data_IF_937640516554
#
_entry.id   IF_937640516554
#
_cell.length_a   1.000
_cell.length_b   1.000
_cell.length_c   1.000
_cell.angle_alpha   90.00
_cell.angle_beta   90.00
_cell.angle_gamma   90.00
#
_symmetry.space_group_name_H-M   'P 1'
#
loop_
_entity.id
_entity.type
_entity.pdbx_description
1 polymer ?
#
# COMPACT_ATOMS: atom_id res chain seq x y z
N UNK A 1 -3.48 10.21 -17.36
CA UNK A 1 -2.18 10.68 -17.32
C UNK A 1 -2.03 10.96 -15.67
N UNK A 2 -2.93 12.27 -15.36
CA UNK A 2 -2.47 12.56 -14.08
C UNK A 2 -1.70 11.26 -12.79
N UNK A 3 -2.41 10.24 -12.98
CA UNK A 3 -2.39 9.03 -12.18
C UNK A 3 -0.75 8.40 -12.30
N UNK A 4 -0.62 8.60 -13.39
CA UNK A 4 1.32 8.05 -13.55
C UNK A 4 2.01 9.34 -13.38
N UNK A 5 1.82 10.68 -13.31
CA UNK A 5 2.25 11.37 -12.92
C UNK A 5 2.60 11.05 -10.81
N UNK A 6 1.14 10.59 -10.59
CA UNK A 6 1.19 10.26 -9.11
C UNK A 6 2.03 9.47 -8.65
N UNK A 7 1.86 8.27 -9.87
CA UNK A 7 2.70 7.22 -9.12
C UNK A 7 3.83 7.36 -9.22
N UNK A 8 4.47 8.07 -9.94
CA UNK A 8 5.85 8.17 -10.31
C UNK A 8 6.50 9.46 -9.19
N UNK A 9 5.71 10.06 -8.71
CA UNK A 9 6.33 10.88 -7.27
C UNK A 9 6.15 10.04 -6.33
N UNK A 10 5.72 8.87 -5.66
CA UNK A 10 5.57 7.52 -5.17
C UNK A 10 6.27 7.13 -5.08
N UNK A 11 6.48 6.48 -6.43
CA UNK A 11 7.90 5.71 -6.11
C UNK A 11 9.08 5.89 -6.22
N UNK A 12 9.25 7.14 -6.33
CA UNK A 12 10.43 8.02 -6.27
C UNK A 12 10.85 8.18 -4.66
N UNK A 13 9.75 8.68 -3.73
CA UNK A 13 9.67 8.98 -2.22
C UNK A 13 10.51 7.41 -1.83
N UNK A 14 9.24 5.86 -2.27
CA UNK A 14 9.49 5.14 -1.83
C UNK A 14 11.04 4.56 -2.10
N UNK A 15 11.08 4.62 -3.16
CA UNK A 15 12.83 4.21 -3.34
C UNK A 15 13.85 5.10 -2.60
N UNK A 16 13.35 6.18 -2.33
CA UNK A 16 14.67 7.45 -1.21
C UNK A 16 14.66 6.57 0.10
N UNK A 17 13.36 5.68 0.37
CA UNK A 17 13.18 5.32 2.05
C UNK A 17 13.84 3.62 2.17
N UNK A 18 13.38 3.28 0.85
CA UNK A 18 13.92 1.55 1.36
C UNK A 18 15.45 1.57 1.77
N UNK A 19 16.76 2.29 1.34
CA UNK A 19 17.46 1.82 1.90
C UNK A 19 18.23 2.47 3.18
N UNK A 20 16.83 3.50 3.68
CA UNK A 20 17.12 3.72 5.11
C UNK A 20 16.35 2.88 6.01
N UNK A 21 15.34 2.03 5.67
CA UNK A 21 14.86 0.84 6.29
C UNK A 21 15.26 -0.05 6.02
N UNK A 22 16.35 -0.70 4.97
CA UNK A 22 16.96 -1.65 4.89
C UNK A 22 18.12 -1.49 5.74
N UNK A 23 19.12 -0.24 5.97
CA UNK A 23 20.21 -0.78 6.87
C UNK A 23 19.61 -0.78 8.72
N UNK A 24 18.48 0.04 8.63
CA UNK A 24 17.90 -0.34 10.33
C UNK A 24 17.56 -2.14 10.34
N UNK A 25 16.87 -2.46 9.26
CA UNK A 25 16.68 -4.04 9.20
C UNK A 25 17.86 -4.72 9.32
N UNK A 26 19.10 -4.25 8.98
CA UNK A 26 20.11 -5.18 8.92
C UNK A 26 20.87 -4.93 9.84
N UNK A 27 20.67 -3.51 10.53
CA UNK A 27 21.12 -3.51 12.24
C UNK A 27 20.52 -4.32 13.18
N UNK A 28 19.60 -4.84 12.70
CA UNK A 28 18.23 -5.87 14.02
C UNK A 28 17.95 -5.07 14.93
N UNK A 29 17.52 -3.63 14.74
CA UNK A 29 16.75 -2.71 15.48
C UNK A 29 15.69 -2.31 15.46
N UNK A 30 15.01 -3.78 15.73
CA UNK A 30 13.11 -3.65 15.38
C UNK A 30 12.53 -2.47 15.48
N UNK A 31 12.74 -1.94 16.74
CA UNK A 31 11.93 -0.99 17.24
C UNK A 31 12.22 -0.04 16.76
N UNK A 32 12.76 0.40 16.15
CA UNK A 32 12.86 1.42 15.09
C UNK A 32 13.00 1.83 13.83
N UNK A 33 12.79 0.33 13.32
CA UNK A 33 12.29 -0.41 11.44
C UNK A 33 11.18 -0.02 11.96
N UNK A 34 10.22 -0.37 13.22
CA UNK A 34 8.85 -0.29 12.98
C UNK A 34 8.08 1.09 13.10
N UNK A 35 8.79 1.75 13.97
CA UNK A 35 8.79 3.68 13.80
C UNK A 35 9.12 3.63 12.69
N UNK A 36 9.63 3.99 11.80
CA UNK A 36 10.28 4.17 10.54
C UNK A 36 8.85 3.99 9.95
N UNK A 37 8.36 2.82 10.01
CA UNK A 37 7.44 2.39 8.76
C UNK A 37 6.32 2.91 9.24
N UNK A 38 5.91 3.17 10.37
CA UNK A 38 4.75 4.35 10.56
C UNK A 38 4.77 5.41 10.33
N UNK A 39 5.56 5.92 10.33
CA UNK A 39 6.35 7.68 10.53
C UNK A 39 5.84 7.54 8.76
N UNK A 40 6.42 6.49 7.57
CA UNK A 40 6.06 6.34 6.44
C UNK A 40 4.53 6.16 5.89
N UNK A 41 4.22 5.49 6.33
CA UNK A 41 3.05 5.15 6.14
C UNK A 41 1.30 6.29 6.65
N UNK A 42 1.98 7.22 7.88
CA UNK A 42 1.59 7.89 8.41
C UNK A 42 1.70 9.29 7.41
N UNK A 43 2.77 9.74 6.73
CA UNK A 43 3.37 10.77 5.61
C UNK A 43 2.69 10.44 4.19
N UNK A 44 2.47 9.11 4.29
CA UNK A 44 1.50 8.71 2.79
C UNK A 44 0.30 8.77 2.89
N UNK A 45 -0.64 8.58 3.83
CA UNK A 45 -2.21 8.93 3.91
C UNK A 45 -2.36 10.26 4.19
N UNK A 46 -1.72 11.03 4.93
CA UNK A 46 -1.32 12.46 4.81
C UNK A 46 -0.83 13.28 3.58
N UNK A 47 -0.27 12.94 2.97
CA UNK A 47 0.15 13.18 1.45
C UNK A 47 -0.81 13.01 0.28
N UNK A 48 -1.37 11.97 0.42
CA UNK A 48 -2.74 11.30 -0.35
C UNK A 48 -3.80 12.30 -0.03
N UNK A 49 -4.27 12.56 1.24
CA UNK A 49 -5.14 12.94 1.69
C UNK A 49 -5.53 14.72 0.96
N UNK A 50 -4.11 15.17 1.46
CA UNK A 50 -3.67 16.74 0.73
C UNK A 50 -3.61 16.54 -0.80
N UNK A 51 -3.32 15.60 -1.69
CA UNK A 51 -3.45 15.64 -2.97
C UNK A 51 -4.87 15.50 -3.52
N UNK A 52 -5.78 14.58 -2.49
CA UNK A 52 -6.82 14.34 -2.92
C UNK A 52 -7.73 15.84 -2.80
N UNK A 53 -7.69 16.06 -1.64
CA UNK A 53 -8.26 18.08 -1.62
C UNK A 53 -7.32 18.91 -2.54
N UNK A 54 -6.66 18.86 -2.86
CA UNK A 54 -6.26 19.61 -4.02
C UNK A 54 -6.81 19.00 -5.44
N UNK A 55 -6.70 18.01 -5.66
CA UNK A 55 -7.22 17.31 -7.14
C UNK A 55 -9.20 17.93 -6.83
N UNK A 56 -9.70 17.94 -5.88
CA UNK A 56 -10.91 18.53 -5.59
C UNK A 56 -11.16 19.97 -6.21
N UNK A 57 -10.05 20.21 -5.46
CA UNK A 57 -9.95 21.95 -5.56
C UNK A 57 -9.72 22.45 -7.12
N UNK A 58 -8.90 22.17 -7.58
CA UNK A 58 -8.15 21.93 -9.02
C UNK A 58 -9.45 21.36 -9.99
N UNK A 59 -10.33 20.43 -10.02
CA UNK A 59 -10.54 19.48 -10.52
C UNK A 59 -11.53 20.42 -11.58
N UNK A 60 -12.33 21.52 -11.31
CA UNK A 60 -12.77 22.62 -12.04
C UNK A 60 -12.12 23.50 -13.28
N UNK A 61 -10.90 23.68 -12.97
CA UNK A 61 -10.30 24.51 -13.46
C UNK A 61 -9.56 23.48 -14.40
N UNK A 62 -9.32 22.19 -14.23
CA UNK A 62 -7.77 21.45 -15.02
C UNK A 62 -9.40 20.51 -15.85
N UNK A 63 -10.81 20.58 -15.94
CA UNK A 63 -11.80 20.28 -16.70
C UNK A 63 -12.52 21.55 -17.24
N UNK A 64 -12.11 22.67 -16.91
CA UNK A 64 -12.35 24.04 -17.58
C UNK A 64 -11.50 23.99 -19.00
N UNK A 65 -10.36 23.38 -19.08
CA UNK A 65 -9.33 23.91 -20.21
C UNK A 65 -9.70 22.36 -21.13
N UNK A 66 -10.29 21.57 -20.86
CA UNK A 66 -10.61 20.41 -21.89
C UNK A 66 -12.05 20.51 -22.32
N UNK A 67 -13.39 21.22 -21.78
CA UNK A 67 -14.28 21.56 -22.26
C UNK A 67 -14.84 22.73 -21.61
N UNK A 68 -15.23 23.65 -22.79
CA UNK A 68 -16.66 24.78 -21.82
C UNK A 68 -17.36 24.33 -20.75
N UNK A 69 -17.27 25.01 -20.07
CA UNK A 69 -18.63 25.19 -18.47
C UNK A 69 -19.17 25.10 -19.54
N UNK A 70 -20.76 24.32 -18.88
CA UNK A 70 -21.93 24.22 -19.29
C UNK A 70 -22.02 23.25 -20.48
N UNK A 71 -21.25 22.34 -20.71
CA UNK A 71 -21.39 20.93 -21.65
C UNK A 71 -21.59 20.05 -20.99
N UNK A 72 -22.51 19.01 -21.17
CA UNK A 72 -22.68 17.72 -20.83
C UNK A 72 -21.49 17.17 -20.11
N UNK A 73 -20.96 16.96 -21.36
CA UNK A 73 -19.28 16.71 -21.46
C UNK A 73 -18.33 17.00 -20.26
N UNK A 74 -18.57 18.64 -19.37
CA UNK A 74 -18.35 19.27 -18.62
C UNK A 74 -18.71 18.76 -17.06
N UNK A 75 -19.89 18.32 -17.22
CA UNK A 75 -20.35 17.74 -16.25
C UNK A 75 -20.03 16.18 -15.23
N UNK A 76 -20.14 15.69 -17.23
CA UNK A 76 -19.65 13.97 -16.93
C UNK A 76 -18.19 13.89 -16.17
N UNK A 77 -17.48 14.87 -16.67
CA UNK A 77 -16.21 14.76 -16.62
C UNK A 77 -15.12 15.51 -14.96
N UNK A 78 -15.98 16.12 -14.79
CA UNK A 78 -16.14 16.91 -13.61
C UNK A 78 -16.44 15.55 -12.56
N UNK A 79 -17.32 15.08 -12.10
CA UNK A 79 -18.04 13.90 -11.77
C UNK A 79 -17.15 12.99 -11.52
N UNK A 80 -17.32 12.17 -12.75
CA UNK A 80 -16.04 11.09 -13.03
C UNK A 80 -14.56 11.29 -12.11
N UNK A 81 -13.86 12.84 -12.55
CA UNK A 81 -12.98 12.64 -11.64
C UNK A 81 -12.93 12.94 -9.94
N UNK A 82 -14.38 13.21 -9.81
CA UNK A 82 -14.64 12.99 -8.20
C UNK A 82 -14.45 11.61 -8.06
N UNK A 83 -15.34 10.75 -8.35
CA UNK A 83 -15.27 9.38 -8.36
C UNK A 83 -13.62 9.09 -8.34
N UNK A 84 -12.83 9.10 -9.63
CA UNK A 84 -11.80 9.12 -9.65
C UNK A 84 -10.33 9.67 -8.79
N UNK A 85 -10.75 10.73 -8.20
CA UNK A 85 -9.97 11.24 -7.04
C UNK A 85 -9.89 10.16 -5.66
N UNK A 86 -10.44 9.53 -5.39
CA UNK A 86 -11.06 8.67 -4.54
C UNK A 86 -9.30 7.63 -4.50
N UNK A 87 -9.35 7.50 -5.79
CA UNK A 87 -8.27 6.11 -6.12
C UNK A 87 -6.93 6.61 -5.44
N UNK A 88 -6.57 8.27 -5.36
CA UNK A 88 -5.41 8.49 -5.15
C UNK A 88 -5.10 8.27 -3.75
N UNK A 89 -5.91 7.73 -2.92
CA UNK A 89 -5.48 7.48 -2.06
C UNK A 89 -5.26 6.32 -1.62
N UNK A 90 -5.95 5.40 -2.13
CA UNK A 90 -5.53 3.82 -2.72
C UNK A 90 -4.39 3.60 -3.10
N UNK A 91 -4.20 4.50 -4.24
CA UNK A 91 -2.97 3.91 -4.85
C UNK A 91 -1.60 4.36 -4.02
N UNK A 92 -1.68 5.44 -3.19
CA UNK A 92 -0.86 6.20 -2.33
C UNK A 92 -0.05 4.89 -1.15
N UNK A 93 -1.58 3.93 -0.87
CA UNK A 93 -1.14 3.11 0.20
C UNK A 93 -0.61 1.53 -0.23
N UNK A 94 -1.06 1.40 -1.73
CA UNK A 94 -0.73 0.23 -2.56
C UNK A 94 0.62 0.07 -2.90
N UNK A 95 0.91 1.57 -3.24
CA UNK A 95 2.56 1.51 -3.66
C UNK A 95 3.66 1.70 -2.44
N UNK A 96 3.46 2.12 -1.38
CA UNK A 96 4.27 1.73 -0.23
C UNK A 96 4.33 0.47 0.44
N UNK A 97 2.33 -0.07 0.51
CA UNK A 97 2.34 -1.43 0.94
C UNK A 97 3.67 -2.84 -0.59
N UNK A 98 3.65 -2.21 -1.74
CA UNK A 98 4.39 -3.09 -2.97
C UNK A 98 6.02 -2.75 -2.27
N UNK A 99 6.39 -1.69 -2.01
CA UNK A 99 7.41 -0.99 -1.69
C UNK A 99 7.93 -2.06 -0.20
N UNK A 100 7.62 -1.94 0.26
CA UNK A 100 7.44 -3.02 1.54
C UNK A 100 8.14 -3.86 1.36
N UNK A 101 6.73 -4.48 0.88
CA UNK A 101 6.66 -6.09 0.40
C UNK A 101 8.69 -6.34 -0.54
N UNK A 102 8.44 -5.52 -1.41
CA UNK A 102 9.87 -5.84 -2.15
C UNK A 102 10.89 -5.70 -1.35
N UNK A 103 10.94 -4.52 -0.60
CA UNK A 103 12.21 -4.34 0.74
C UNK A 103 12.66 -5.27 1.87
N UNK A 104 11.46 -6.12 2.14
CA UNK A 104 11.52 -7.70 3.24
C UNK A 104 11.46 -9.09 2.33
N UNK A 105 11.87 -8.95 1.35
CA UNK A 105 12.25 -10.25 0.64
C UNK A 105 11.19 -10.69 0.39
N UNK A 106 10.13 -10.69 -0.37
CA UNK A 106 9.07 -10.67 -1.16
C UNK A 106 8.63 -10.65 -2.56
N UNK A 107 9.93 -10.08 -3.20
CA UNK A 107 9.26 -9.74 -4.66
C UNK A 107 8.55 -10.50 -5.94
N UNK A 108 8.68 -11.92 -5.55
CA UNK A 108 7.83 -12.70 -5.78
C UNK A 108 6.14 -12.35 -5.65
N UNK A 109 5.54 -12.24 -4.91
CA UNK A 109 4.34 -11.81 -4.01
C UNK A 109 4.25 -10.57 -4.67
N UNK A 110 5.31 -9.47 -4.74
CA UNK A 110 4.73 -8.04 -5.00
C UNK A 110 4.78 -8.12 -6.92
N UNK A 111 5.30 -9.07 -7.37
CA UNK A 111 5.66 -8.98 -8.82
C UNK A 111 4.19 -9.84 -9.03
N UNK A 112 3.74 -10.67 -8.63
CA UNK A 112 2.53 -11.57 -8.86
C UNK A 112 1.33 -10.07 -8.65
N UNK A 113 1.05 -9.85 -7.66
CA UNK A 113 0.00 -9.12 -6.94
C UNK A 113 -0.16 -7.54 -7.96
N UNK A 114 1.64 -7.14 -8.53
CA UNK A 114 1.49 -6.05 -9.60
C UNK A 114 -0.01 -6.61 -10.93
N UNK A 115 1.01 -7.52 -11.01
CA UNK A 115 0.66 -8.15 -12.59
C UNK A 115 -1.05 -8.78 -12.82
N UNK A 116 -1.82 -8.91 -11.50
CA UNK A 116 -2.83 -9.23 -10.96
C UNK A 116 -3.66 -7.90 -11.54
N UNK A 117 -2.82 -6.79 -10.56
CA UNK A 117 -3.52 -5.29 -10.50
C UNK A 117 -4.36 -5.09 -12.07
N UNK A 118 -2.40 -4.71 -12.38
CA UNK A 118 -2.63 -4.36 -14.15
C UNK A 118 -3.75 -4.97 -15.07
N UNK A 119 -3.66 -6.34 -14.63
CA UNK A 119 -4.25 -7.17 -15.66
C UNK A 119 -5.46 -7.65 -15.27
N UNK A 120 -5.49 -8.33 -14.14
CA UNK A 120 -6.76 -9.25 -14.24
C UNK A 120 -8.03 -7.92 -13.11
N UNK A 121 -7.66 -7.34 -12.21
CA UNK A 121 -8.52 -6.37 -11.68
C UNK A 121 -9.17 -5.37 -12.61
N UNK A 122 -7.72 -4.63 -12.90
CA UNK A 122 -8.49 -3.49 -14.19
C UNK A 122 -9.20 -4.10 -15.61
N UNK A 123 -9.46 -5.84 -15.80
CA UNK A 123 -9.91 -6.26 -16.96
C UNK A 123 -11.18 -6.79 -16.32
N UNK A 124 -11.53 -6.86 -14.93
CA UNK A 124 -12.10 -7.04 -14.67
C UNK A 124 -12.87 -5.81 -14.29
N UNK A 125 -12.65 -5.26 -13.60
CA UNK A 125 -13.76 -3.89 -13.46
C UNK A 125 -14.07 -3.35 -14.90
N UNK A 126 -13.17 -2.59 -15.63
CA UNK A 126 -13.51 -2.13 -16.89
C UNK A 126 -14.76 -3.22 -17.50
N UNK A 127 -15.00 -4.48 -17.62
CA UNK A 127 -16.48 -5.30 -18.01
C UNK A 127 -17.41 -5.38 -16.82
N UNK A 128 -16.86 -5.39 -15.83
CA UNK A 128 -17.74 -5.55 -15.20
C UNK A 128 -18.46 -4.46 -13.91
N UNK A 129 -17.75 -3.41 -13.86
CA UNK A 129 -18.27 -2.52 -13.42
C UNK A 129 -19.27 -1.10 -14.15
N UNK A 130 -19.16 -1.30 -15.34
CA UNK A 130 -19.67 -0.68 -16.02
C UNK A 130 -21.58 -1.10 -16.70
N UNK A 131 -21.42 -2.82 -15.90
CA UNK A 131 -22.57 -3.26 -16.37
C UNK A 131 -23.42 -2.71 -15.22
N UNK A 132 -23.26 -2.16 -14.32
CA UNK A 132 -23.77 -2.05 -12.53
C UNK A 132 -23.79 -1.00 -12.49
N UNK A 133 -23.42 -0.10 -12.85
CA UNK A 133 -22.73 1.27 -12.69
C UNK A 133 -22.69 2.48 -14.25
N UNK A 134 -23.11 2.19 -15.50
CA UNK A 134 -22.89 2.58 -16.56
C UNK A 134 -21.61 3.23 -16.37
N UNK A 135 -21.93 4.69 -16.74
CA UNK A 135 -20.19 5.40 -16.72
C UNK A 135 -19.62 5.32 -15.63
N UNK A 136 -20.44 5.59 -14.29
CA UNK A 136 -19.81 5.73 -13.37
C UNK A 136 -18.85 4.22 -12.87
N UNK A 137 -19.47 3.39 -13.57
CA UNK A 137 -18.28 1.91 -13.47
C UNK A 137 -17.39 2.03 -13.56
N UNK A 138 -17.02 3.24 -15.02
CA UNK A 138 -15.87 3.85 -15.74
C UNK A 138 -14.88 3.74 -15.15
N UNK A 139 -15.37 5.41 -14.38
CA UNK A 139 -14.48 5.89 -13.39
C UNK A 139 -13.94 5.05 -12.02
N UNK A 140 -14.60 4.40 -12.10
CA UNK A 140 -14.62 3.36 -10.39
C UNK A 140 -13.52 1.87 -10.81
N UNK A 141 -13.71 1.96 -11.90
CA UNK A 141 -12.75 0.67 -12.20
C UNK A 141 -11.07 0.68 -11.73
N UNK A 142 -10.52 1.93 -11.64
CA UNK A 142 -9.00 2.22 -11.35
C UNK A 142 -9.17 2.04 -9.55
N UNK A 143 -10.07 2.72 -8.89
CA UNK A 143 -10.04 2.54 -7.36
C UNK A 143 -10.91 0.95 -6.73
N UNK A 144 -11.21 0.69 -7.64
CA UNK A 144 -12.17 -0.95 -7.54
C UNK A 144 -10.57 -2.13 -7.93
N UNK A 145 -9.64 -1.86 -8.44
CA UNK A 145 -8.88 -2.83 -8.74
C UNK A 145 -7.48 -2.39 -7.81
N UNK A 146 -8.04 -1.23 -7.56
CA UNK A 146 -6.70 -1.22 -6.43
C UNK A 146 -6.81 -1.32 -4.82
N UNK A 147 -8.58 -1.83 -4.80
CA UNK A 147 -8.78 -2.34 -3.68
C UNK A 147 -8.89 -3.98 -3.37
N UNK A 148 -9.31 -4.52 -4.92
CA UNK A 148 -8.86 -5.84 -4.65
C UNK A 148 -7.83 -6.13 -4.80
N UNK A 149 -7.03 -5.51 -5.11
CA UNK A 149 -5.29 -5.53 -5.22
C UNK A 149 -4.75 -5.48 -3.71
N UNK A 150 -5.36 -4.50 -2.46
CA UNK A 150 -5.05 -4.37 -1.16
C UNK A 150 -5.72 -5.78 -1.09
N UNK A 151 -7.09 -6.12 -0.81
CA UNK A 151 -7.82 -7.03 -0.33
C UNK A 151 -6.81 -8.47 -0.79
N UNK A 152 -6.67 -8.55 -1.84
CA UNK A 152 -6.11 -9.66 -2.06
C UNK A 152 -4.71 -10.22 -1.41
N UNK A 153 -3.95 -8.72 -1.39
CA UNK A 153 -2.97 -8.68 -0.57
C UNK A 153 -3.02 -9.00 1.34
N UNK A 154 -3.77 -8.67 1.58
CA UNK A 154 -3.99 -9.24 2.94
C UNK A 154 -4.39 -10.37 2.97
N UNK A 155 -5.34 -10.96 2.20
CA UNK A 155 -6.11 -12.43 2.20
C UNK A 155 -4.43 -13.20 2.03
N UNK A 156 -3.48 -12.68 1.36
CA UNK A 156 -2.65 -13.80 0.87
C UNK A 156 -1.82 -13.27 2.09
N UNK A 157 -1.73 -12.10 2.79
CA UNK A 157 -0.59 -12.31 3.82
C UNK A 157 -1.24 -12.94 5.30
N UNK A 158 -2.62 -12.76 5.53
CA UNK A 158 -3.69 -13.95 6.46
C UNK A 158 -3.31 -15.25 6.74
N UNK A 159 -3.19 -15.71 4.71
CA UNK A 159 -3.38 -17.21 4.44
C UNK A 159 -2.13 -17.78 4.28
N UNK A 160 -1.34 -17.06 4.47
CA UNK A 160 0.24 -17.65 4.00
C UNK A 160 1.31 -16.71 5.42
N UNK A 161 0.43 -16.62 6.81
CA UNK A 161 0.97 -16.27 8.21
C UNK A 161 1.38 -17.52 8.90
N UNK A 162 1.03 -18.18 8.25
CA UNK A 162 1.31 -19.98 8.74
C UNK A 162 2.29 -20.97 7.61
N UNK A 163 2.72 -20.54 6.85
CA UNK A 163 3.57 -21.15 5.95
C UNK A 163 4.83 -20.50 5.86
N UNK A 164 4.81 -18.93 5.88
CA UNK A 164 5.96 -18.00 5.91
C UNK A 164 6.68 -17.63 7.22
N UNK A 165 6.22 -17.86 8.49
CA UNK A 165 6.47 -17.64 9.75
C UNK A 165 6.48 -15.60 10.26
N UNK A 166 5.69 -15.44 9.95
CA UNK A 166 5.26 -13.75 10.15
C UNK A 166 4.52 -13.94 11.65
N UNK A 167 3.90 -14.82 11.88
CA UNK A 167 3.70 -15.19 13.15
C UNK A 167 4.75 -15.50 14.68
N UNK A 168 5.80 -15.52 13.67
CA UNK A 168 6.87 -16.22 14.82
C UNK A 168 7.58 -15.71 15.16
N UNK A 169 8.15 -14.10 14.30
CA UNK A 169 8.74 -12.83 15.12
C UNK A 169 8.66 -12.41 15.89
N UNK A 170 6.91 -12.22 16.24
CA UNK A 170 6.83 -11.84 18.02
C UNK A 170 6.52 -12.39 18.98
N UNK A 171 6.27 -14.01 18.46
CA UNK A 171 6.84 -14.76 19.92
C UNK A 171 8.08 -14.80 20.46
N UNK A 172 8.83 -14.65 18.94
CA UNK A 172 10.60 -14.96 19.25
C UNK A 172 11.29 -13.42 19.94
N UNK A 173 10.79 -12.55 19.42
CA UNK A 173 11.01 -11.62 20.27
C UNK A 173 10.03 -10.96 22.16
N UNK A 174 9.23 -11.73 22.07
CA UNK A 174 8.63 -11.99 23.21
C UNK A 174 9.90 -13.12 24.42
N UNK A 175 10.07 -14.14 22.99
CA UNK A 175 10.99 -15.49 23.72
C UNK A 175 12.56 -14.66 24.62
N UNK A 176 13.11 -13.82 23.82
CA UNK A 176 14.02 -12.93 23.73
C UNK A 176 14.25 -12.17 24.77
N UNK A 177 12.89 -11.47 25.26
CA UNK A 177 12.44 -10.51 26.22
C UNK A 177 12.10 -11.37 27.40
N UNK A 178 11.62 -12.45 27.23
CA UNK A 178 11.69 -13.28 28.54
C UNK A 178 12.93 -14.12 28.96
N UNK A 179 13.79 -14.18 27.98
CA UNK A 179 15.30 -14.96 28.30
C UNK A 179 16.24 -13.74 28.89
N UNK A 180 16.14 -12.81 28.56
CA UNK A 180 16.82 -11.63 28.94
C UNK A 180 16.42 -11.69 30.53
N UNK A 181 15.18 -11.52 31.00
CA UNK A 181 14.77 -11.33 32.04
C UNK A 181 14.53 -12.61 33.17
N UNK A 182 14.18 -13.80 32.88
CA UNK A 182 15.31 -15.01 33.80
C UNK A 182 15.99 -15.95 32.71
N UNK A 183 17.61 -15.62 33.14
CA UNK A 183 18.67 -16.34 32.47
C UNK A 183 18.81 -17.22 33.47
N UNK A 184 17.81 -19.03 32.84
CA UNK A 184 17.76 -20.35 33.14
C UNK A 184 19.22 -20.76 32.67
N UNK A 185 20.17 -20.48 33.41
CA UNK A 185 21.50 -21.29 33.03
C UNK A 185 22.85 -21.02 34.00
N UNK A 186 21.85 -21.69 35.46
CA UNK A 186 23.24 -21.71 36.15
C UNK A 186 22.15 -23.16 37.27
N UNK A 187 21.82 -24.07 36.76
CA UNK A 187 21.13 -25.05 37.56
C UNK A 187 21.90 -26.33 37.77
N UNK A 188 22.96 -27.27 36.42
CA UNK A 188 23.77 -28.00 35.84
C UNK A 188 25.32 -28.45 36.49
N UNK A 189 25.33 -28.46 37.56
CA UNK A 189 26.86 -28.03 37.87
C UNK A 189 27.07 -28.80 39.26
N UNK A 190 26.09 -29.21 40.31
CA UNK A 190 25.76 -29.61 41.20
C UNK A 190 25.31 -31.38 41.91
N UNK A 191 25.68 -32.16 40.33
CA UNK A 191 25.19 -33.49 41.39
C UNK A 191 26.15 -34.55 39.99
N UNK A 192 26.93 -34.60 39.82
CA UNK A 192 28.16 -35.32 39.53
C UNK A 192 29.24 -35.18 40.39
N UNK A 193 29.26 -35.45 41.77
CA UNK A 193 30.13 -35.59 43.03
C UNK A 193 30.51 -37.18 43.62
#
# INVERSE_FOLDING_TARGET
YAQFLMVSIFLGFTSGVAPIISFHYGAQNWKQEHRIIRYCYVFIVVSSVIILVLSYIFAPFLMGIFSPQGTEVYEIALHGFYLFAVSFLLVGVNIFASGMFTAFSNGVISGFLSLLRTLVFVVLGIVLLPWIWDLDGVWLTIPAAELGAILFSLFLTWKYRFRYGYGSGAERFKREEQEKEYPTGKLDQSYDS
#
